data_IF_357934077437
#
_entry.id   IF_357934077437
#
_cell.length_a   1.000
_cell.length_b   1.000
_cell.length_c   1.000
_cell.angle_alpha   90.00
_cell.angle_beta   90.00
_cell.angle_gamma   90.00
#
_symmetry.space_group_name_H-M   'P 1'
#
loop_
_entity.id
_entity.type
_entity.pdbx_description
1 polymer ?
#
# COMPACT_ATOMS: atom_id res chain seq x y z
N UNK A 1 23.47 -12.63 15.26
CA UNK A 1 23.80 -11.76 13.94
C UNK A 1 22.67 -11.57 13.12
N UNK A 2 22.16 -10.76 12.94
CA UNK A 2 20.78 -10.28 11.99
C UNK A 2 21.41 -10.43 10.39
N UNK A 3 21.03 -11.41 9.80
CA UNK A 3 21.48 -11.93 8.17
C UNK A 3 21.68 -11.12 7.55
N UNK A 4 22.38 -10.80 6.59
CA UNK A 4 22.76 -9.62 5.46
C UNK A 4 21.32 -9.11 4.83
N UNK A 5 20.71 -10.89 4.49
CA UNK A 5 19.35 -10.65 3.63
C UNK A 5 18.22 -10.10 4.42
N UNK A 6 18.24 -9.98 6.05
CA UNK A 6 17.00 -9.29 7.03
C UNK A 6 17.34 -7.77 6.77
N UNK A 7 18.88 -7.51 6.66
CA UNK A 7 18.90 -6.01 6.54
C UNK A 7 18.28 -5.25 5.14
N UNK A 8 19.09 -5.61 4.28
CA UNK A 8 18.52 -5.79 2.63
C UNK A 8 16.74 -5.88 2.69
N UNK A 9 16.02 -6.57 2.98
CA UNK A 9 14.51 -6.87 3.11
C UNK A 9 13.91 -5.55 3.63
N UNK A 10 14.71 -5.14 5.16
CA UNK A 10 14.54 -3.94 5.84
C UNK A 10 14.31 -3.02 5.38
N UNK A 11 15.43 -2.49 4.96
CA UNK A 11 15.35 -1.69 3.75
C UNK A 11 14.52 -1.74 2.96
N UNK A 12 14.43 -2.06 1.80
CA UNK A 12 12.95 -2.45 0.49
C UNK A 12 11.43 -2.21 1.52
N UNK A 13 11.04 -2.51 2.72
CA UNK A 13 10.24 -2.72 3.06
C UNK A 13 10.15 -1.27 3.94
N UNK A 14 11.52 -0.26 4.44
CA UNK A 14 11.25 0.56 4.90
C UNK A 14 10.95 1.89 3.99
N UNK A 15 12.03 1.58 2.70
CA UNK A 15 11.47 2.40 1.39
C UNK A 15 9.90 2.52 1.00
N UNK A 16 9.66 1.77 1.04
CA UNK A 16 8.01 1.01 0.51
C UNK A 16 6.97 2.02 1.32
N UNK A 17 7.40 1.81 2.60
CA UNK A 17 6.20 2.42 3.87
C UNK A 17 6.54 3.98 3.81
N UNK A 18 7.90 4.71 3.46
CA UNK A 18 8.19 5.96 3.34
C UNK A 18 7.08 6.61 1.73
N UNK A 19 7.29 5.79 0.88
CA UNK A 19 6.27 6.29 -0.35
C UNK A 19 4.84 6.36 -0.01
N UNK A 20 4.28 5.49 0.93
CA UNK A 20 2.79 5.11 1.60
C UNK A 20 2.26 6.24 2.59
N UNK A 21 3.74 6.64 3.41
CA UNK A 21 3.24 7.66 4.27
C UNK A 21 3.27 8.93 3.72
N UNK A 22 4.00 9.43 2.38
CA UNK A 22 4.27 10.64 2.17
C UNK A 22 3.06 11.00 0.76
N UNK A 23 2.28 9.72 0.95
CA UNK A 23 1.24 9.23 -0.48
C UNK A 23 0.35 9.99 0.76
N UNK A 24 -0.15 9.49 1.81
CA UNK A 24 -0.91 9.72 2.91
C UNK A 24 -0.87 11.45 3.52
N UNK A 25 0.70 11.53 3.70
CA UNK A 25 0.46 12.82 3.95
C UNK A 25 0.06 14.03 2.58
N UNK A 26 0.22 13.69 1.66
CA UNK A 26 -0.39 14.53 0.18
C UNK A 26 -2.19 14.33 0.19
N UNK A 27 -2.31 13.43 0.74
CA UNK A 27 -3.67 12.91 0.72
C UNK A 27 -4.56 14.23 1.97
N UNK A 28 -3.80 14.06 2.99
CA UNK A 28 -4.05 14.87 4.30
C UNK A 28 -3.70 16.07 4.59
N UNK A 29 -3.03 16.74 3.63
CA UNK A 29 -2.50 18.39 3.27
C UNK A 29 -3.57 18.45 1.88
N UNK A 30 -4.00 17.80 1.16
CA UNK A 30 -5.11 18.28 0.13
C UNK A 30 -6.28 18.19 0.61
N UNK A 31 -6.70 16.92 1.46
CA UNK A 31 -8.22 17.13 1.70
C UNK A 31 -8.24 17.57 2.98
N UNK A 32 -9.41 18.85 3.56
CA UNK A 32 -9.03 18.98 4.59
C UNK A 32 -9.97 18.28 5.46
N UNK A 33 -10.80 17.54 4.89
CA UNK A 33 -11.24 16.34 5.97
C UNK A 33 -11.10 15.65 6.42
N UNK A 34 -9.11 15.20 6.64
CA UNK A 34 -8.24 14.88 7.33
C UNK A 34 -7.88 15.60 7.65
N UNK A 35 -7.90 17.06 7.86
CA UNK A 35 -7.26 17.73 9.19
C UNK A 35 -7.84 17.55 10.40
N UNK A 36 -8.91 16.77 10.65
CA UNK A 36 -9.42 16.85 11.64
C UNK A 36 -9.75 15.46 11.89
N UNK A 37 -9.80 14.36 13.00
CA UNK A 37 -10.59 13.73 13.62
C UNK A 37 -11.57 13.11 12.64
N UNK A 38 -11.83 12.35 11.65
CA UNK A 38 -12.96 11.54 11.24
C UNK A 38 -13.95 10.87 12.16
N UNK A 39 -15.25 11.70 12.82
CA UNK A 39 -15.73 11.43 13.48
C UNK A 39 -17.76 10.43 12.50
N UNK A 40 -16.84 9.49 11.99
CA UNK A 40 -17.40 8.68 11.36
C UNK A 40 -17.49 7.35 11.57
N UNK A 41 -18.85 6.88 11.37
CA UNK A 41 -18.56 4.85 11.28
C UNK A 41 -16.94 4.51 10.50
N UNK A 42 -16.66 3.37 11.17
CA UNK A 42 -15.25 2.96 10.27
C UNK A 42 -15.55 2.36 9.05
N UNK A 43 -17.18 2.03 8.36
CA UNK A 43 -17.36 1.82 7.03
C UNK A 43 -17.54 3.10 6.21
N UNK A 44 -18.07 3.98 7.11
CA UNK A 44 -18.31 5.50 6.15
C UNK A 44 -16.80 6.26 6.27
N UNK A 45 -15.82 5.67 7.05
CA UNK A 45 -14.70 6.55 6.90
C UNK A 45 -13.56 6.09 5.70
N UNK A 46 -13.68 4.38 5.78
CA UNK A 46 -13.11 3.53 4.94
C UNK A 46 -13.73 4.48 3.23
N UNK A 47 -15.21 4.60 2.73
CA UNK A 47 -15.62 4.69 1.98
C UNK A 47 -15.37 6.28 1.63
N UNK A 48 -14.45 6.93 2.37
CA UNK A 48 -14.17 8.11 2.15
C UNK A 48 -12.54 8.46 2.00
N UNK A 49 -12.25 7.89 2.22
CA UNK A 49 -10.43 7.26 1.88
C UNK A 49 -10.42 6.89 0.77
N UNK A 50 -11.11 5.99 0.34
CA UNK A 50 -11.45 5.45 -1.12
C UNK A 50 -11.75 6.61 -1.90
N UNK A 51 -12.87 7.14 -1.65
CA UNK A 51 -13.48 8.63 -2.46
C UNK A 51 -12.31 8.95 -2.78
N UNK A 52 -11.67 10.25 -1.89
CA UNK A 52 -10.49 10.80 -1.84
C UNK A 52 -9.44 10.56 -2.63
N UNK A 53 -8.75 9.33 -2.45
CA UNK A 53 -7.96 8.43 -2.76
C UNK A 53 -7.90 8.31 -4.58
N UNK A 54 -9.87 7.80 -5.14
CA UNK A 54 -9.80 8.36 -6.58
C UNK A 54 -10.26 9.41 -6.79
N UNK A 55 -10.31 10.67 -6.06
CA UNK A 55 -10.77 11.91 -6.73
C UNK A 55 -9.06 12.62 -6.82
N UNK A 56 -8.17 12.12 -5.72
CA UNK A 56 -6.71 12.37 -6.30
C UNK A 56 -6.25 11.55 -7.65
N UNK A 57 -6.15 10.92 -7.91
CA UNK A 57 -5.68 10.23 -8.98
C UNK A 57 -6.25 11.01 -10.19
N UNK A 58 -7.56 11.14 -9.89
CA UNK A 58 -8.28 11.97 -11.49
C UNK A 58 -7.58 12.89 -11.27
N UNK A 59 -7.46 14.18 -10.46
CA UNK A 59 -6.66 15.27 -10.45
C UNK A 59 -5.40 15.02 -10.92
N UNK A 60 -4.10 14.35 -10.66
CA UNK A 60 -2.86 13.94 -11.30
C UNK A 60 -3.31 13.60 -12.82
N UNK A 61 -3.97 13.26 -13.39
CA UNK A 61 -4.45 13.14 -14.85
C UNK A 61 -4.05 11.34 -15.26
N UNK A 62 -4.59 11.51 -16.44
CA UNK A 62 -3.98 9.55 -17.09
C UNK A 62 -3.03 9.21 -16.60
N UNK A 63 -2.89 8.05 -15.25
CA UNK A 63 -2.06 7.30 -14.65
C UNK A 63 -1.73 6.64 -15.99
N UNK A 64 -0.84 6.28 -16.84
CA UNK A 64 -0.67 5.08 -17.93
C UNK A 64 -0.46 3.76 -16.26
N UNK A 65 -1.58 3.33 -16.42
CA UNK A 65 -1.92 1.90 -15.37
C UNK A 65 -1.29 0.82 -16.59
N UNK A 66 -0.11 0.56 -16.24
CA UNK A 66 0.82 -0.12 -17.20
C UNK A 66 -0.25 -2.11 -17.95
N UNK A 67 -1.25 -1.92 -17.47
CA UNK A 67 -2.33 -2.97 -17.63
C UNK A 67 -3.98 -2.60 -16.71
N UNK A 68 -4.97 -2.43 -17.65
CA UNK A 68 -6.24 -2.59 -17.29
C UNK A 68 -6.21 -4.11 -15.92
N UNK A 69 -6.94 -3.97 -14.95
CA UNK A 69 -6.90 -4.52 -13.80
C UNK A 69 -7.88 -5.69 -14.55
N UNK A 70 -6.91 -6.96 -15.19
CA UNK A 70 -7.54 -8.22 -14.70
C UNK A 70 -7.86 -8.30 -13.13
N UNK A 71 -9.38 -8.63 -13.42
CA UNK A 71 -9.89 -9.19 -11.99
C UNK A 71 -9.43 -10.56 -11.96
N UNK A 72 -8.52 -10.70 -11.25
CA UNK A 72 -7.82 -12.11 -11.32
C UNK A 72 -9.10 -12.62 -9.90
N UNK A 73 -9.53 -13.70 -10.42
CA UNK A 73 -10.41 -14.72 -9.46
C UNK A 73 -9.41 -14.60 -7.68
N UNK A 74 -10.34 -14.43 -6.54
CA UNK A 74 -9.27 -14.55 -5.44
C UNK A 74 -8.98 -15.87 -5.34
N UNK A 75 -7.27 -15.79 -5.18
CA UNK A 75 -6.84 -16.55 -5.28
C UNK A 75 -6.52 -17.30 -3.52
N UNK A 76 -7.05 -18.20 -3.33
CA UNK A 76 -7.34 -18.77 -1.72
C UNK A 76 -6.27 -18.44 -1.47
N UNK A 77 -5.41 -17.94 -0.44
CA UNK A 77 -4.42 -17.46 0.21
C UNK A 77 -3.12 -18.84 0.21
N UNK A 78 -2.18 -18.80 -0.53
CA UNK A 78 -1.53 -20.03 -0.71
C UNK A 78 -0.81 -20.04 0.59
N UNK A 79 -0.42 -19.14 1.86
CA UNK A 79 0.16 -19.07 2.57
C UNK A 79 -0.89 -20.00 3.62
N UNK A 80 0.39 -20.56 4.43
CA UNK A 80 -0.33 -21.32 5.60
C UNK A 80 -0.17 -20.33 7.49
N UNK A 81 1.18 -19.60 6.92
CA UNK A 81 1.05 -19.04 8.03
C UNK A 81 1.61 -17.56 8.15
N UNK A 82 2.19 -16.81 8.80
CA UNK A 82 2.53 -15.16 8.83
C UNK A 82 4.12 -15.45 7.92
N UNK A 83 4.19 -16.28 8.69
CA UNK A 83 5.80 -16.94 9.00
C UNK A 83 6.46 -17.23 6.88
N UNK A 84 5.72 -17.97 6.77
CA UNK A 84 5.64 -18.78 5.56
C UNK A 84 5.60 -17.52 4.30
N UNK A 85 4.36 -16.54 4.81
CA UNK A 85 3.98 -15.59 3.65
C UNK A 85 5.32 -14.53 3.86
N UNK A 86 6.12 -14.01 4.90
CA UNK A 86 6.93 -13.33 5.35
C UNK A 86 8.05 -13.44 4.54
N UNK A 87 8.63 -14.95 3.93
CA UNK A 87 9.74 -15.56 3.67
C UNK A 87 9.55 -15.36 2.44
N UNK A 88 8.72 -15.86 1.89
CA UNK A 88 8.33 -15.81 0.38
C UNK A 88 8.06 -14.61 0.19
N UNK A 89 7.63 -13.27 1.07
CA UNK A 89 7.60 -12.20 0.13
C UNK A 89 9.37 -11.68 0.32
N UNK A 90 10.18 -12.24 1.25
CA UNK A 90 11.31 -11.66 1.33
C UNK A 90 12.32 -12.26 0.42
N UNK A 91 11.39 -13.37 -0.40
CA UNK A 91 12.53 -13.96 -1.49
C UNK A 91 12.33 -13.34 -2.83
N UNK A 92 11.20 -12.96 -3.03
CA UNK A 92 10.89 -12.28 -3.93
C UNK A 92 10.87 -10.86 -4.28
N UNK A 93 11.23 -9.92 -3.40
CA UNK A 93 12.02 -8.49 -2.85
C UNK A 93 13.19 -8.82 -3.03
N UNK A 94 13.80 -9.94 -2.95
CA UNK A 94 15.63 -10.00 -3.05
C UNK A 94 15.95 -10.46 -4.11
N UNK A 95 15.20 -10.95 -4.96
CA UNK A 95 15.43 -12.27 -6.25
C UNK A 95 15.27 -11.10 -7.03
N UNK A 96 13.74 -10.60 -7.17
CA UNK A 96 13.14 -9.74 -8.27
C UNK A 96 13.75 -8.20 -8.53
N UNK A 97 14.59 -7.95 -9.36
CA UNK A 97 14.74 -6.32 -9.59
C UNK A 97 14.94 -6.53 -10.88
#
# INVERSE_FOLDING_TARGET
MVSSNHIRFNEKISGTRVKIESLFGILCSKFQVFGRNLRLSPENSRALIIACSVIHNITIGPLIVAHPHTIAPPLPDPYRTAEEQRSALMDYLLNNN
#
